data_IF_677539030759
#
_entry.id   IF_677539030759
#
_cell.length_a   1.000
_cell.length_b   1.000
_cell.length_c   1.000
_cell.angle_alpha   90.00
_cell.angle_beta   90.00
_cell.angle_gamma   90.00
#
_symmetry.space_group_name_H-M   'P 1'
#
loop_
_entity.id
_entity.type
_entity.pdbx_description
1 polymer ?
#
# COMPACT_ATOMS: atom_id res chain seq x y z
N UNK A 1 51.53 -39.28 16.49
CA UNK A 1 50.41 -38.73 16.85
C UNK A 1 50.43 -36.99 16.45
N UNK A 2 49.38 -36.75 15.21
CA UNK A 2 49.32 -35.02 14.75
C UNK A 2 48.00 -35.22 14.59
N UNK A 3 46.99 -34.98 15.78
CA UNK A 3 45.63 -34.68 14.59
C UNK A 3 45.42 -33.43 15.42
N UNK A 4 45.52 -32.80 15.99
CA UNK A 4 44.87 -31.58 16.84
C UNK A 4 44.82 -30.52 15.92
N UNK A 5 45.58 -29.84 14.98
CA UNK A 5 45.47 -28.82 13.78
C UNK A 5 44.75 -28.64 12.91
N UNK A 6 44.32 -30.21 12.63
CA UNK A 6 43.33 -30.28 11.50
C UNK A 6 42.03 -29.83 11.85
N UNK A 7 41.36 -30.22 12.81
CA UNK A 7 40.09 -30.62 14.23
C UNK A 7 39.44 -29.06 14.11
N UNK A 8 40.76 -28.10 14.60
CA UNK A 8 41.01 -26.91 14.62
C UNK A 8 40.81 -25.92 13.37
N UNK A 9 41.20 -26.32 12.42
CA UNK A 9 40.71 -25.84 10.66
C UNK A 9 39.25 -25.65 10.46
N UNK A 10 38.90 -27.09 10.76
CA UNK A 10 37.57 -27.65 10.22
C UNK A 10 36.54 -26.52 11.02
N UNK A 11 36.48 -26.78 12.68
CA UNK A 11 35.95 -25.93 13.21
C UNK A 11 35.81 -24.20 13.14
N UNK A 12 36.50 -24.16 12.54
CA UNK A 12 36.94 -22.78 12.78
C UNK A 12 36.20 -22.23 11.03
N UNK A 13 36.58 -23.40 10.23
CA UNK A 13 35.69 -22.99 8.84
C UNK A 13 34.08 -23.32 9.22
N UNK A 14 33.78 -23.92 10.12
CA UNK A 14 32.12 -24.21 9.83
C UNK A 14 31.91 -23.00 10.75
N UNK A 15 32.40 -22.24 11.71
CA UNK A 15 31.95 -21.32 12.63
C UNK A 15 31.74 -19.97 11.78
N UNK A 16 32.61 -19.67 10.98
CA UNK A 16 32.95 -18.67 10.04
C UNK A 16 32.13 -19.08 8.84
N UNK A 17 31.12 -20.51 8.35
CA UNK A 17 30.11 -20.38 7.70
C UNK A 17 28.73 -20.17 8.63
N UNK A 18 28.92 -20.27 9.56
CA UNK A 18 27.68 -20.69 9.99
C UNK A 18 27.32 -19.07 10.33
N UNK A 19 28.56 -18.05 10.54
CA UNK A 19 28.31 -16.82 11.08
C UNK A 19 28.13 -15.91 10.02
N UNK A 20 28.46 -16.28 8.57
CA UNK A 20 27.78 -15.93 7.84
C UNK A 20 26.42 -16.41 7.01
N UNK A 21 25.93 -17.20 7.16
CA UNK A 21 25.03 -17.81 7.15
C UNK A 21 23.78 -16.74 8.03
N UNK A 22 24.19 -16.80 9.30
CA UNK A 22 23.42 -15.74 10.44
C UNK A 22 22.84 -14.48 9.61
N UNK A 23 24.77 -14.20 9.29
CA UNK A 23 24.62 -12.26 8.94
C UNK A 23 23.71 -11.96 7.39
N UNK A 24 23.31 -13.33 6.35
CA UNK A 24 22.39 -13.00 5.64
C UNK A 24 21.36 -13.02 5.86
N UNK A 25 20.86 -14.23 6.74
CA UNK A 25 19.25 -14.04 7.19
C UNK A 25 19.31 -13.03 8.09
N UNK A 26 19.69 -11.98 8.84
CA UNK A 26 19.18 -11.21 9.08
C UNK A 26 18.92 -9.73 8.21
N UNK A 27 20.15 -9.86 7.17
CA UNK A 27 19.89 -8.80 6.13
C UNK A 27 19.16 -9.38 4.83
N UNK A 28 18.11 -10.85 5.02
CA UNK A 28 17.27 -10.75 4.43
C UNK A 28 15.59 -10.14 5.01
N UNK A 29 16.25 -10.58 6.37
CA UNK A 29 14.40 -9.91 7.31
C UNK A 29 14.57 -8.35 7.58
N UNK A 30 15.60 -7.52 7.49
CA UNK A 30 15.86 -6.32 7.37
C UNK A 30 15.43 -5.53 6.24
N UNK A 31 15.63 -6.53 5.18
CA UNK A 31 15.24 -5.91 3.48
C UNK A 31 13.60 -6.57 3.68
N UNK A 32 13.34 -7.31 4.29
CA UNK A 32 12.19 -7.61 4.19
C UNK A 32 10.82 -6.68 4.90
N UNK A 33 11.68 -6.64 6.28
CA UNK A 33 11.15 -5.21 6.96
C UNK A 33 10.74 -3.78 6.48
N UNK A 34 12.52 -3.33 5.61
CA UNK A 34 12.49 -2.70 4.90
C UNK A 34 10.87 -2.41 3.97
N UNK A 35 10.91 -3.14 3.21
CA UNK A 35 10.27 -3.22 2.08
C UNK A 35 8.63 -3.43 1.91
N UNK A 36 8.26 -3.72 3.67
CA UNK A 36 7.20 -4.04 4.04
C UNK A 36 6.73 -2.54 4.71
N UNK A 37 7.90 -1.78 5.55
CA UNK A 37 7.44 -0.52 5.77
C UNK A 37 7.22 0.60 4.38
N UNK A 38 8.18 0.65 3.18
CA UNK A 38 8.11 1.54 2.34
C UNK A 38 6.55 0.83 1.80
N UNK A 39 6.35 0.17 1.67
CA UNK A 39 4.57 -0.56 1.09
C UNK A 39 3.86 0.07 1.79
N UNK A 40 3.82 0.02 2.80
CA UNK A 40 2.79 0.52 3.94
C UNK A 40 2.61 2.40 3.66
N UNK A 41 4.05 2.79 3.99
CA UNK A 41 4.09 4.38 3.56
C UNK A 41 3.28 4.41 2.54
N UNK A 42 3.54 4.13 1.43
CA UNK A 42 3.00 4.11 -0.56
C UNK A 42 1.52 4.09 -0.38
N UNK A 43 1.35 2.81 0.27
CA UNK A 43 -0.21 2.93 0.30
C UNK A 43 -1.08 4.04 1.41
N UNK A 44 -0.51 4.18 2.51
CA UNK A 44 -0.86 5.80 3.34
C UNK A 44 -0.51 6.93 2.42
N UNK A 45 0.53 6.44 1.87
CA UNK A 45 0.42 8.51 0.54
C UNK A 45 -1.27 8.10 -0.48
N UNK A 46 -1.08 7.06 -1.14
CA UNK A 46 -1.95 6.85 -2.13
C UNK A 46 -3.41 7.12 -1.17
N UNK A 47 -4.16 6.62 -0.47
CA UNK A 47 -5.14 7.03 0.23
C UNK A 47 -5.05 8.25 0.50
N UNK A 48 -4.38 9.45 1.29
CA UNK A 48 -4.60 10.44 1.00
C UNK A 48 -4.61 11.61 -0.28
N UNK A 49 -4.16 10.84 -1.40
CA UNK A 49 -4.55 11.54 -2.48
C UNK A 49 -5.84 11.25 -3.08
N UNK A 50 -6.37 9.60 -2.89
CA UNK A 50 -7.52 9.40 -3.79
C UNK A 50 -8.56 10.33 -2.28
N UNK A 51 -8.85 10.32 -1.38
CA UNK A 51 -9.33 11.53 -0.30
C UNK A 51 -9.79 12.88 -0.38
N UNK A 52 -8.26 13.34 -1.25
CA UNK A 52 -8.05 14.52 -1.47
C UNK A 52 -8.71 14.83 -3.31
N UNK A 53 -8.67 13.78 -3.96
CA UNK A 53 -9.04 13.72 -4.90
C UNK A 53 -10.88 13.64 -4.91
N UNK A 54 -11.46 12.50 -4.47
CA UNK A 54 -12.45 12.41 -3.87
C UNK A 54 -13.13 14.03 -3.13
N UNK A 55 -12.80 14.51 -2.44
CA UNK A 55 -13.26 16.00 -2.08
C UNK A 55 -13.36 17.06 -3.30
N UNK A 56 -12.25 17.17 -3.93
CA UNK A 56 -12.32 17.44 -5.60
C UNK A 56 -13.67 17.07 -6.14
N UNK A 57 -13.78 15.82 -6.44
CA UNK A 57 -15.13 15.84 -7.10
C UNK A 57 -16.45 15.86 -6.53
N UNK A 58 -16.28 16.04 -4.96
CA UNK A 58 -17.59 16.10 -4.24
C UNK A 58 -18.30 18.06 -4.89
N UNK A 59 -17.29 18.66 -4.88
CA UNK A 59 -17.35 20.21 -5.39
C UNK A 59 -16.95 20.37 -6.40
N UNK A 60 -17.05 19.48 -7.67
CA UNK A 60 -16.86 19.92 -8.90
C UNK A 60 -18.63 18.83 -9.18
N UNK A 61 -18.29 18.09 -8.29
CA UNK A 61 -20.70 17.82 -8.96
C UNK A 61 -21.37 18.44 -8.15
N UNK A 62 -21.40 19.23 -6.90
CA UNK A 62 -21.95 20.44 -6.41
C UNK A 62 -22.00 21.59 -7.48
N UNK A 63 -20.55 22.01 -7.74
CA UNK A 63 -20.65 23.39 -8.64
C UNK A 63 -21.64 22.89 -10.38
N UNK A 64 -21.54 21.66 -10.30
CA UNK A 64 -21.95 21.28 -11.35
C UNK A 64 -23.85 21.19 -11.64
N UNK A 65 -24.27 20.91 -10.41
CA UNK A 65 -25.43 20.65 -9.91
C UNK A 65 -25.73 21.84 -9.67
N UNK A 66 -25.37 23.33 -8.98
CA UNK A 66 -25.83 24.93 -9.13
C UNK A 66 -26.20 25.34 -9.97
N UNK A 67 -25.29 24.52 -11.07
CA UNK A 67 -25.58 25.49 -13.24
C UNK A 67 -27.00 24.39 -13.48
N UNK A 68 -27.10 23.47 -12.93
CA UNK A 68 -28.11 22.64 -13.70
C UNK A 68 -29.69 22.98 -13.47
N UNK A 69 -30.36 22.97 -14.50
CA UNK A 69 -31.84 23.19 -14.78
C UNK A 69 -32.38 22.24 -13.46
N UNK A 70 -32.38 21.02 -13.53
CA UNK A 70 -32.87 20.25 -12.89
C UNK A 70 -31.61 19.30 -11.49
N UNK A 71 -32.64 19.05 -10.80
CA UNK A 71 -31.74 18.34 -9.84
C UNK A 71 -32.19 17.09 -9.63
N UNK A 72 -33.18 16.38 -10.20
CA UNK A 72 -33.36 15.19 -10.49
C UNK A 72 -32.96 14.24 -11.63
N UNK A 73 -32.24 12.97 -10.84
CA UNK A 73 -31.33 12.45 -11.59
C UNK A 73 -32.32 11.16 -12.23
N UNK A 74 -33.62 11.28 -12.74
CA UNK A 74 -33.97 10.49 -13.44
C UNK A 74 -34.75 11.60 -14.86
N UNK A 75 -34.58 12.91 -14.45
CA UNK A 75 -34.92 13.87 -15.96
C UNK A 75 -34.04 13.44 -16.99
N UNK A 76 -34.64 13.95 -18.17
CA UNK A 76 -33.55 13.67 -19.24
C UNK A 76 -32.28 15.06 -19.32
N UNK A 77 -32.94 16.13 -18.98
CA UNK A 77 -31.96 17.32 -18.30
C UNK A 77 -30.95 17.25 -17.31
N UNK A 78 -30.73 16.05 -17.00
CA UNK A 78 -29.96 15.84 -15.83
C UNK A 78 -28.71 15.97 -16.53
N UNK A 79 -27.67 16.99 -15.82
CA UNK A 79 -26.45 16.55 -16.32
C UNK A 79 -25.79 15.27 -16.68
N UNK A 80 -25.39 15.04 -17.79
CA UNK A 80 -24.58 14.16 -18.16
C UNK A 80 -22.95 14.02 -17.22
N UNK A 81 -21.91 14.83 -16.88
CA UNK A 81 -21.27 15.35 -16.26
C UNK A 81 -21.37 15.19 -14.85
N UNK A 82 -22.15 14.94 -14.22
CA UNK A 82 -22.83 14.52 -12.48
C UNK A 82 -23.11 13.26 -13.05
N UNK A 83 -23.28 12.80 -13.51
CA UNK A 83 -23.55 11.06 -13.45
C UNK A 83 -22.16 10.47 -13.86
N UNK A 84 -21.49 11.12 -14.85
CA UNK A 84 -19.74 10.30 -15.04
C UNK A 84 -18.90 10.99 -13.24
N UNK A 85 -18.97 11.88 -13.00
CA UNK A 85 -18.48 12.27 -11.69
C UNK A 85 -18.95 11.35 -10.24
N UNK A 86 -19.98 11.40 -10.43
CA UNK A 86 -20.91 9.99 -9.62
C UNK A 86 -20.40 8.75 -9.68
N UNK A 87 -20.37 8.57 -10.46
CA UNK A 87 -20.10 6.98 -10.90
C UNK A 87 -18.23 7.02 -10.44
N UNK A 88 -17.55 8.06 -10.93
CA UNK A 88 -16.06 8.00 -10.61
C UNK A 88 -15.34 8.16 -9.42
N UNK A 89 -16.55 9.14 -8.55
CA UNK A 89 -17.03 8.86 -7.05
C UNK A 89 -16.64 7.95 -5.83
N UNK A 90 -17.89 6.61 -6.64
CA UNK A 90 -18.23 5.33 -6.21
C UNK A 90 -17.27 4.60 -6.19
N UNK A 91 -16.16 4.58 -7.14
CA UNK A 91 -15.01 3.86 -7.85
C UNK A 91 -13.93 4.28 -6.90
N UNK A 92 -13.61 6.08 -6.44
CA UNK A 92 -12.91 5.99 -5.31
C UNK A 92 -12.84 5.91 -4.27
N UNK A 93 -14.21 5.52 -3.89
CA UNK A 93 -14.69 4.82 -2.66
C UNK A 93 -14.43 3.56 -2.32
N UNK A 94 -14.93 3.30 -3.70
CA UNK A 94 -14.32 1.42 -3.49
C UNK A 94 -13.09 1.31 -3.27
N UNK A 95 -11.95 2.18 -4.02
CA UNK A 95 -10.73 2.00 -4.17
C UNK A 95 -9.86 2.10 -2.34
N UNK A 96 -11.13 3.52 -1.68
CA UNK A 96 -10.46 3.62 -0.41
C UNK A 96 -10.58 2.32 0.41
N UNK A 97 -11.80 2.10 0.36
CA UNK A 97 -11.98 0.81 1.10
C UNK A 97 -11.34 -0.41 0.97
N UNK A 98 -10.35 -0.32 -0.43
CA UNK A 98 -9.32 -1.48 -0.85
C UNK A 98 -7.94 -1.23 0.07
N UNK A 99 -7.61 -0.09 -0.38
CA UNK A 99 -6.39 0.45 0.22
C UNK A 99 -6.56 -0.12 1.91
N UNK A 100 -7.66 0.75 2.77
CA UNK A 100 -7.57 0.32 4.31
C UNK A 100 -7.79 -1.04 4.25
N UNK A 101 -8.58 -1.71 3.79
CA UNK A 101 -8.20 -3.18 3.85
C UNK A 101 -6.79 -3.95 3.46
N UNK A 102 -6.00 -3.50 3.05
CA UNK A 102 -3.86 -3.67 2.95
C UNK A 102 -3.19 -2.74 3.71
N UNK A 103 -4.04 -2.07 4.46
CA UNK A 103 -3.75 -1.63 5.92
C UNK A 103 -3.56 -2.61 6.63
N UNK A 104 -4.85 -3.30 6.79
CA UNK A 104 -5.23 -3.74 8.36
C UNK A 104 -4.79 -5.09 8.06
N UNK A 105 -4.34 -5.66 7.02
CA UNK A 105 -3.99 -7.24 6.54
C UNK A 105 -2.21 -6.79 6.87
N UNK A 106 -1.72 -5.59 6.36
CA UNK A 106 -0.04 -5.35 6.82
C UNK A 106 0.22 -4.94 8.19
N UNK A 107 -0.86 -4.72 8.91
CA UNK A 107 -0.82 -4.32 10.31
C UNK A 107 -0.98 -5.87 10.91
N UNK A 108 -1.80 -6.80 10.43
CA UNK A 108 -1.73 -8.08 11.50
C UNK A 108 -0.91 -8.59 10.89
N UNK A 109 0.32 -8.75 10.37
CA UNK A 109 1.00 -9.28 9.39
C UNK A 109 2.46 -9.10 10.42
N UNK A 110 2.38 -8.46 11.76
CA UNK A 110 3.94 -7.74 12.41
C UNK A 110 3.49 -8.77 13.80
#
# INVERSE_FOLDING_TARGET
>A
MNQPQFETADLRHHVRVQAKRQAMAERKQLAADDALRRRRQQTEAMLIDIKNALRLLDQSIEAELQKSPTRDPHHFAFPMTVRALTTRRENLKSTITLLLLELTKSDRGR
#
